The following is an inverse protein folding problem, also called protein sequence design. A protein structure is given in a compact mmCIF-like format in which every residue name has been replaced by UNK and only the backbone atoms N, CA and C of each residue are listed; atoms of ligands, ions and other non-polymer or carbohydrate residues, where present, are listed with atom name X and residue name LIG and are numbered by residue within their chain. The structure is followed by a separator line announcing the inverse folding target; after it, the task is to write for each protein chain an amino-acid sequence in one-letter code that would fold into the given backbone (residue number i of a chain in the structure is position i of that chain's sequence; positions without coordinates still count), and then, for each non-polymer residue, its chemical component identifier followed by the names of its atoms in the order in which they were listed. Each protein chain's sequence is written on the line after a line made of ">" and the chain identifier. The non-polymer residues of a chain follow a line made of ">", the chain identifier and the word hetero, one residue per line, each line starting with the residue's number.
data_IF_516499781451
#
_entry.id   IF_516499781451
#
_cell.length_a   1.000
_cell.length_b   1.000
_cell.length_c   1.000
_cell.angle_alpha   90.00
_cell.angle_beta   90.00
_cell.angle_gamma   90.00
#
_symmetry.space_group_name_H-M   'P 1'
#
loop_
_entity.id
_entity.type
_entity.pdbx_description
1 polymer ?
#
# COMPACT_ATOMS: atom_id res chain seq x y z
N UNK A 1 -13.84 11.86 -6.65
CA UNK A 1 -13.02 11.97 -6.33
C UNK A 1 -12.09 13.23 -6.92
N UNK A 2 -11.51 14.20 -6.31
CA UNK A 2 -10.36 15.39 -6.88
C UNK A 2 -9.45 14.59 -6.63
N UNK A 3 -8.72 15.11 -7.34
CA UNK A 3 -7.12 14.84 -7.51
C UNK A 3 -6.27 15.42 -6.55
N UNK A 4 -5.54 14.68 -5.67
CA UNK A 4 -4.85 15.14 -4.43
C UNK A 4 -3.45 14.83 -4.66
N UNK A 5 -2.46 15.53 -4.14
CA UNK A 5 -0.82 15.10 -4.77
C UNK A 5 -0.79 13.72 -3.87
N UNK A 6 0.07 13.01 -4.36
CA UNK A 6 0.21 11.50 -4.19
C UNK A 6 1.84 11.85 -3.80
N UNK A 7 2.10 10.95 -3.46
CA UNK A 7 4.04 10.86 -3.13
C UNK A 7 4.35 9.81 -4.17
N UNK A 8 3.66 8.57 -5.09
CA UNK A 8 4.18 8.08 -6.07
C UNK A 8 4.61 6.68 -6.26
N UNK A 9 5.46 6.79 -4.86
CA UNK A 9 6.22 6.08 -4.32
C UNK A 9 6.24 5.73 -3.14
N UNK A 10 5.35 5.68 -2.40
CA UNK A 10 5.75 5.81 -0.80
C UNK A 10 5.41 4.22 -0.10
N UNK A 11 6.58 4.10 0.51
CA UNK A 11 7.11 2.43 1.13
C UNK A 11 8.47 2.60 2.28
N UNK A 12 8.58 1.58 2.87
CA UNK A 12 9.17 1.68 3.83
C UNK A 12 10.85 2.42 3.74
N UNK A 13 11.13 2.40 2.61
CA UNK A 13 12.48 2.86 2.29
C UNK A 13 12.52 4.38 1.85
N UNK A 14 11.08 4.74 1.74
CA UNK A 14 10.44 6.18 1.23
C UNK A 14 10.49 6.79 2.52
N UNK A 15 10.41 5.57 3.89
CA UNK A 15 9.88 6.19 4.92
C UNK A 15 10.85 6.58 6.55
N UNK A 16 11.52 7.60 6.59
CA UNK A 16 12.47 7.79 7.71
C UNK A 16 11.93 7.78 8.70
N UNK A 17 12.48 7.04 10.27
CA UNK A 17 11.92 6.64 11.31
C UNK A 17 12.68 7.42 12.50
N UNK A 18 12.85 8.06 13.29
CA UNK A 18 13.27 8.14 14.63
C UNK A 18 13.41 7.52 15.82
N UNK A 19 13.91 7.03 16.17
CA UNK A 19 13.70 6.80 18.03
C UNK A 19 13.82 7.60 18.97
N UNK A 20 12.50 7.16 19.23
CA UNK A 20 12.17 7.88 20.54
C UNK A 20 11.68 6.96 21.57
N UNK A 21 12.98 6.84 22.80
CA UNK A 21 13.01 5.71 23.75
C UNK A 21 12.55 4.61 23.27
N UNK A 22 11.74 3.67 23.82
CA UNK A 22 11.25 2.49 23.59
C UNK A 22 10.35 2.47 21.98
N UNK A 23 9.64 3.48 21.41
CA UNK A 23 9.48 3.91 20.60
C UNK A 23 10.10 4.34 19.34
N UNK A 24 8.97 4.29 17.78
CA UNK A 24 9.45 5.06 16.68
C UNK A 24 8.41 5.97 16.57
N UNK A 25 8.91 7.27 15.83
CA UNK A 25 8.17 8.28 15.29
C UNK A 25 8.67 8.89 13.94
N UNK A 26 7.72 9.26 12.97
CA UNK A 26 7.65 9.42 11.92
C UNK A 26 8.86 10.99 11.68
N UNK A 27 9.85 10.38 11.14
CA UNK A 27 10.89 11.77 11.22
C UNK A 27 10.91 12.82 9.49
N UNK A 28 10.75 11.98 8.47
CA UNK A 28 10.40 12.19 7.13
C UNK A 28 10.08 10.98 6.58
N UNK A 29 9.16 11.60 5.14
CA UNK A 29 8.65 10.93 3.70
C UNK A 29 9.83 11.69 2.84
N UNK A 30 10.51 10.68 2.59
CA UNK A 30 11.49 11.33 1.47
C UNK A 30 11.45 11.08 -0.31
N UNK A 31 12.42 11.25 -1.20
CA UNK A 31 12.05 10.78 -2.57
C UNK A 31 10.51 10.98 -3.38
N UNK A 32 10.50 12.06 -3.44
CA UNK A 32 9.43 12.73 -3.86
C UNK A 32 9.17 12.52 -5.59
N UNK A 33 10.67 11.81 -6.00
CA UNK A 33 10.83 12.38 -7.98
C UNK A 33 9.56 11.62 -8.67
N UNK A 34 8.57 10.61 -7.86
CA UNK A 34 7.18 9.80 -8.90
C UNK A 34 5.76 10.93 -8.25
N UNK A 35 6.51 12.05 -7.02
CA UNK A 35 5.21 12.81 -7.05
C UNK A 35 4.12 13.44 -7.94
N UNK A 36 2.63 12.99 -7.91
CA UNK A 36 1.98 13.71 -8.98
C UNK A 36 0.27 13.63 -8.21
N UNK A 37 -0.05 14.80 -9.23
CA UNK A 37 -1.15 14.62 -8.73
C UNK A 37 -2.37 13.55 -9.30
N UNK A 38 -2.59 13.23 -8.52
CA UNK A 38 -3.68 12.08 -8.61
C UNK A 38 -4.63 11.15 -7.01
N UNK A 39 -5.06 9.86 -7.92
CA UNK A 39 -5.96 8.98 -7.06
C UNK A 39 -5.18 8.98 -5.74
N UNK A 40 -5.87 8.73 -4.28
CA UNK A 40 -5.23 8.92 -2.86
C UNK A 40 -5.56 7.49 -3.07
N UNK A 41 -5.94 6.46 -3.45
CA UNK A 41 -5.79 5.27 -3.17
C UNK A 41 -4.55 4.53 -3.96
N UNK A 42 -3.52 5.10 -4.48
CA UNK A 42 -2.22 4.56 -5.30
C UNK A 42 -0.72 4.46 -3.82
N UNK A 43 -1.13 5.53 -3.39
CA UNK A 43 -0.38 5.51 -2.74
C UNK A 43 -0.46 4.47 -1.74
N UNK A 44 -1.78 4.31 -1.11
CA UNK A 44 -1.83 2.97 0.14
C UNK A 44 -1.75 1.63 -0.75
N UNK A 45 -1.93 1.32 -1.86
CA UNK A 45 -1.62 0.28 -2.47
C UNK A 45 -0.38 -0.46 -2.50
N UNK A 46 0.31 0.85 -2.79
CA UNK A 46 1.81 0.67 -2.70
C UNK A 46 2.64 0.51 -1.18
N UNK A 47 1.99 1.17 -0.14
CA UNK A 47 2.20 1.25 1.13
C UNK A 47 2.21 -0.05 1.82
N UNK A 48 0.58 -0.38 1.50
CA UNK A 48 0.19 -1.96 1.93
C UNK A 48 0.47 -2.85 1.60
N UNK A 49 1.39 -3.50 0.44
CA UNK A 49 1.76 -3.97 -0.17
C UNK A 49 3.06 -4.25 -0.10
N UNK A 50 3.53 -3.31 0.34
CA UNK A 50 5.14 -3.40 0.70
C UNK A 50 5.43 -3.59 2.56
N UNK A 51 4.91 -2.67 3.19
CA UNK A 51 4.51 -2.71 3.92
C UNK A 51 4.01 -4.01 5.09
N UNK A 52 2.98 -4.72 4.58
CA UNK A 52 2.33 -5.30 5.36
C UNK A 52 1.83 -6.90 4.98
N UNK A 53 2.38 -7.53 5.69
CA UNK A 53 1.94 -9.24 5.02
C UNK A 53 0.78 -9.08 4.49
N UNK A 54 0.66 -10.24 3.74
CA UNK A 54 -0.82 -10.83 2.99
C UNK A 54 -1.62 -11.04 4.28
N UNK A 55 -1.45 -11.42 4.72
CA UNK A 55 -2.52 -11.77 6.19
C UNK A 55 -3.20 -10.34 6.61
N UNK A 56 -2.02 -9.60 7.53
CA UNK A 56 -2.34 -8.52 7.86
C UNK A 56 -2.99 -7.13 7.08
N UNK A 57 -2.68 -7.34 5.55
CA UNK A 57 -3.36 -6.30 4.41
C UNK A 57 -4.82 -6.93 4.80
N UNK A 58 -5.02 -8.16 4.05
CA UNK A 58 -6.15 -8.80 4.15
C UNK A 58 -7.38 -8.03 5.38
N UNK A 59 -6.82 -8.17 6.80
CA UNK A 59 -7.56 -8.22 7.82
C UNK A 59 -7.79 -6.55 8.35
N UNK A 60 -6.52 -5.97 7.94
CA UNK A 60 -6.86 -4.47 8.25
C UNK A 60 -6.66 -3.51 7.23
N UNK A 61 -7.10 -3.25 6.34
CA UNK A 61 -6.62 -2.38 5.07
C UNK A 61 -7.84 -1.54 5.29
N UNK A 62 -8.91 -2.44 5.40
CA UNK A 62 -10.40 -1.15 5.65
C UNK A 62 -9.87 -0.19 6.82
N UNK A 63 -10.00 -0.82 8.32
CA UNK A 63 -9.24 -0.01 9.04
C UNK A 63 -8.09 1.03 9.22
N UNK A 64 -7.26 0.79 8.56
CA UNK A 64 -5.85 1.45 7.99
C UNK A 64 -6.93 2.95 7.41
N UNK A 65 -7.40 2.65 6.22
CA UNK A 65 -7.84 3.75 5.39
C UNK A 65 -8.85 4.50 6.11
N UNK A 66 -9.17 3.89 7.24
CA UNK A 66 -10.78 4.65 7.88
C UNK A 66 -9.41 5.66 8.86
N UNK A 67 -8.93 4.83 9.54
CA UNK A 67 -7.40 5.65 10.01
C UNK A 67 -7.23 6.84 9.83
N UNK A 68 -6.68 6.16 8.36
CA UNK A 68 -6.01 7.70 7.65
C UNK A 68 -6.62 8.88 7.22
N UNK A 69 -8.36 8.17 6.98
CA UNK A 69 -8.97 9.06 6.59
C UNK A 69 -9.90 10.11 7.82
N UNK A 70 -9.67 9.99 9.24
CA UNK A 70 -10.11 10.20 10.37
C UNK A 70 -9.15 11.59 10.24
N UNK A 71 -7.54 11.07 10.36
CA UNK A 71 -7.06 12.38 10.34
C UNK A 71 -6.71 13.00 9.35
N UNK A 72 -7.06 12.73 8.13
CA UNK A 72 -7.70 13.47 6.82
C UNK A 72 -8.58 14.56 7.41
N UNK A 73 -9.36 14.70 7.92
CA UNK A 73 -10.57 15.20 8.29
C UNK A 73 -10.52 16.26 9.29
N UNK A 74 -9.58 15.84 10.22
CA UNK A 74 -8.76 16.47 11.15
C UNK A 74 -8.25 17.68 10.54
N UNK A 75 -6.96 17.67 9.73
CA UNK A 75 -6.26 18.45 9.09
C UNK A 75 -6.82 19.40 8.39
N UNK A 76 -7.94 19.07 7.61
CA UNK A 76 -8.98 19.61 6.87
C UNK A 76 -9.60 20.46 7.73
N UNK A 77 -9.89 20.21 9.04
CA UNK A 77 -10.67 21.41 9.88
C UNK A 77 -11.74 21.98 9.54
N UNK A 78 -12.66 21.17 8.98
CA UNK A 78 -14.04 21.50 8.76
C UNK A 78 -14.27 21.87 6.96
N UNK A 79 -13.10 21.85 6.32
CA UNK A 79 -12.90 22.29 4.76
C UNK A 79 -13.72 21.26 4.27
N UNK A 80 -13.99 21.39 2.98
CA UNK A 80 -14.79 20.08 2.30
C UNK A 80 -13.99 19.29 1.78
N UNK A 81 -13.90 18.08 2.41
CA UNK A 81 -12.87 16.47 1.91
C UNK A 81 -12.89 16.56 0.38
N UNK A 82 -11.76 16.15 -0.31
CA UNK A 82 -11.43 16.01 -1.66
C UNK A 82 -11.91 14.86 -1.98
N UNK A 83 -12.77 13.61 -1.05
CA UNK A 83 -13.13 12.77 -1.37
C UNK A 83 -13.93 12.06 -0.22
N UNK A 84 -14.88 11.25 -0.35
CA UNK A 84 -15.50 10.32 0.35
C UNK A 84 -14.53 8.93 1.12
N UNK A 85 -14.55 8.83 2.03
CA UNK A 85 -13.99 7.70 2.68
C UNK A 85 -14.02 6.67 1.75
N UNK A 86 -15.33 6.20 0.88
CA UNK A 86 -16.18 5.00 0.45
C UNK A 86 -15.27 4.94 -0.89
N UNK A 87 -15.11 6.69 -1.53
CA UNK A 87 -14.68 6.75 -2.75
C UNK A 87 -12.86 6.19 -2.27
N UNK A 88 -12.21 6.42 -1.44
CA UNK A 88 -10.84 5.66 -0.98
C UNK A 88 -10.85 5.09 -0.92
N UNK A 89 -11.99 4.03 -0.10
CA UNK A 89 -11.58 2.48 -0.21
C UNK A 89 -12.25 1.66 -1.70
N UNK A 90 -12.88 2.33 -2.60
CA UNK A 90 -12.98 1.77 -3.63
C UNK A 90 -11.63 2.43 -5.15
N UNK A 91 -11.07 3.12 -4.54
CA UNK A 91 -10.37 3.77 -5.19
C UNK A 91 -9.02 2.51 -5.18
N UNK A 92 -8.69 2.31 -3.75
CA UNK A 92 -7.73 1.05 -3.26
C UNK A 92 -8.00 0.10 -3.87
N UNK A 93 -9.26 -0.63 -4.01
CA UNK A 93 -10.08 -1.42 -4.38
C UNK A 93 -9.57 -1.67 -6.14
N UNK A 94 -10.09 -0.80 -6.38
CA UNK A 94 -9.26 -0.37 -8.54
C UNK A 94 -8.25 -0.46 -8.54
N UNK A 95 -7.68 0.26 -8.05
CA UNK A 95 -5.91 0.45 -8.35
C UNK A 95 -5.03 -0.74 -8.35
N UNK A 96 -5.47 -1.96 -6.83
CA UNK A 96 -5.14 -2.60 -6.57
C UNK A 96 -4.50 -3.28 -6.97
N UNK A 97 -4.92 -4.37 -8.49
CA UNK A 97 -4.16 -5.15 -9.47
C UNK A 97 -2.97 -4.83 -10.25
N UNK A 98 -3.17 -3.52 -10.64
CA UNK A 98 -2.46 -2.25 -10.87
C UNK A 98 -1.08 -2.02 -10.74
N UNK A 99 -1.36 -1.41 -8.83
CA UNK A 99 -0.22 -0.94 -8.05
C UNK A 99 0.43 -2.16 -7.98
N UNK A 100 -0.18 -3.18 -7.43
CA UNK A 100 0.23 -4.25 -6.18
C UNK A 100 1.26 -5.30 -7.89
N UNK A 101 1.35 -5.01 -8.86
CA UNK A 101 1.60 -6.30 -9.88
C UNK A 101 2.98 -5.39 -10.30
N UNK A 102 2.96 -3.80 -10.29
CA UNK A 102 4.28 -3.00 -9.77
C UNK A 102 5.18 -3.24 -9.28
N UNK A 103 4.47 -3.61 -8.17
CA UNK A 103 5.62 -3.53 -6.71
C UNK A 103 6.14 -5.15 -6.71
N UNK A 104 4.99 -6.35 -7.42
CA UNK A 104 5.98 -7.35 -7.58
C UNK A 104 6.66 -7.47 -8.49
N UNK A 105 7.43 -7.03 -9.31
CA UNK A 105 8.57 -6.93 -9.94
C UNK A 105 9.79 -6.17 -9.73
N UNK A 106 9.89 -5.55 -8.26
CA UNK A 106 10.75 -4.93 -7.74
C UNK A 106 11.02 -5.91 -6.47
N UNK A 107 10.35 -6.98 -6.59
CA UNK A 107 10.42 -7.84 -5.10
C UNK A 107 12.08 -8.64 -5.42
N UNK A 108 11.91 -9.46 -6.18
CA UNK A 108 13.33 -10.43 -7.15
C UNK A 108 14.67 -9.30 -6.39
N UNK A 109 14.71 -8.73 -7.34
CA UNK A 109 16.06 -7.85 -7.23
C UNK A 109 16.36 -7.54 -5.47
N UNK A 110 15.09 -6.77 -5.01
CA UNK A 110 15.27 -6.75 -3.61
C UNK A 110 15.99 -7.65 -2.42
N UNK A 111 14.95 -8.52 -2.79
CA UNK A 111 15.35 -9.66 -1.80
C UNK A 111 17.32 -9.97 -2.75
N UNK A 112 17.05 -10.41 -3.81
CA UNK A 112 18.60 -10.45 -4.17
C UNK A 112 20.07 -9.33 -3.59
N UNK A 113 19.40 -7.91 -3.37
CA UNK A 113 20.31 -7.52 -2.56
C UNK A 113 20.33 -7.32 -0.84
N UNK A 114 19.00 -7.58 -0.35
CA UNK A 114 19.09 -7.72 0.71
C UNK A 114 19.27 -8.86 1.80
N UNK A 115 19.62 -9.97 0.93
CA UNK A 115 20.00 -11.07 1.18
C UNK A 115 21.43 -11.30 1.01
N UNK A 116 22.16 -10.78 0.40
CA UNK A 116 23.49 -10.70 0.05
C UNK A 116 24.65 -11.11 1.10
N UNK A 117 24.06 -10.52 2.41
CA UNK A 117 24.92 -10.37 3.68
C UNK A 117 23.79 -10.90 5.22
N UNK A 118 23.26 -12.06 4.63
CA UNK A 118 21.84 -11.94 5.64
C UNK A 118 23.12 -13.87 5.98
N UNK A 119 22.75 -14.21 7.15
CA UNK A 119 22.98 -15.36 7.89
C UNK A 119 22.30 -16.30 7.00
N UNK A 120 22.12 -17.78 7.13
CA UNK A 120 21.37 -18.75 6.31
C UNK A 120 20.16 -18.49 7.02
N UNK A 121 19.96 -18.51 8.25
CA UNK A 121 18.58 -18.49 9.14
C UNK A 121 17.29 -17.47 8.88
N UNK A 122 18.64 -15.98 8.64
CA UNK A 122 17.78 -14.92 8.37
C UNK A 122 16.99 -14.86 7.50
N UNK A 123 18.14 -15.41 6.26
CA UNK A 123 18.05 -15.27 4.35
C UNK A 123 16.52 -16.49 4.46
N UNK A 124 16.71 -17.36 5.14
CA UNK A 124 15.13 -18.50 5.11
C UNK A 124 14.27 -17.54 5.83
N UNK A 125 13.94 -16.94 6.50
CA UNK A 125 13.42 -16.16 6.84
C UNK A 125 12.75 -15.08 6.14
N UNK A 126 13.41 -14.51 5.58
CA UNK A 126 13.38 -13.59 4.60
C UNK A 126 12.90 -14.01 3.77
N UNK A 127 12.92 -15.34 2.90
CA UNK A 127 12.89 -15.96 1.47
C UNK A 127 11.21 -16.55 2.17
N UNK A 128 10.50 -17.05 3.44
CA UNK A 128 9.37 -17.17 4.00
C UNK A 128 8.29 -16.74 3.78
N UNK A 129 9.06 -15.00 4.46
CA UNK A 129 8.01 -14.18 4.18
C UNK A 129 7.89 -13.41 3.05
N UNK A 130 8.63 -13.49 2.21
CA UNK A 130 8.45 -13.11 0.39
C UNK A 130 7.76 -13.74 -0.24
N UNK A 131 7.93 -14.86 0.11
CA UNK A 131 6.88 -16.18 -0.60
C UNK A 131 5.67 -15.68 -0.03
N UNK A 132 5.38 -15.82 0.89
CA UNK A 132 3.54 -15.30 1.63
C UNK A 132 3.03 -14.19 0.80
N UNK A 133 3.89 -13.00 0.90
CA UNK A 133 3.32 -11.77 0.15
C UNK A 133 3.50 -12.09 -1.44
N UNK A 134 4.34 -12.49 -1.96
CA UNK A 134 4.06 -12.80 -3.47
C UNK A 134 2.63 -13.69 -3.81
N UNK A 135 2.19 -14.85 -3.15
CA UNK A 135 1.34 -15.81 -3.25
C UNK A 135 0.24 -14.74 -2.35
N UNK A 136 -0.15 -13.94 -1.71
CA UNK A 136 -1.28 -13.28 -1.17
C UNK A 136 -1.45 -12.07 -2.37
N UNK A 137 0.15 -11.35 -2.97
CA UNK A 137 -0.19 -10.16 -4.00
C UNK A 137 -0.97 -11.39 -5.24
N UNK A 138 -0.50 -11.92 -5.79
CA UNK A 138 -1.11 -12.75 -6.57
C UNK A 138 -2.39 -12.89 -6.71
N UNK A 139 -2.83 -13.50 -5.49
CA UNK A 139 -4.27 -14.09 -5.15
C UNK A 139 -5.34 -12.53 -5.29
N UNK A 140 -4.81 -11.89 -4.53
CA UNK A 140 -5.35 -10.23 -4.27
C UNK A 140 -5.37 -9.68 -5.69
N UNK A 141 -4.24 -9.90 -6.83
CA UNK A 141 -4.42 -9.23 -7.87
C UNK A 141 -5.92 -10.41 -8.50
N UNK A 142 -6.02 -11.16 -8.76
CA UNK A 142 -6.96 -12.08 -9.41
C UNK A 142 -8.42 -11.76 -8.96
N UNK A 143 -8.26 -11.73 -7.43
CA UNK A 143 -9.74 -11.41 -7.01
C UNK A 143 -9.72 -9.93 -7.30
N UNK A 144 -9.39 -8.79 -7.06
CA UNK A 144 -9.71 -7.54 -7.59
C UNK A 144 -9.81 -7.06 -8.55
N UNK A 145 -9.37 -7.96 -9.67
CA UNK A 145 -9.50 -7.79 -11.30
C UNK A 145 -10.59 -7.70 -11.65
N UNK A 146 -11.14 -9.67 -11.25
CA UNK A 146 -12.27 -10.08 -11.38
C UNK A 146 -13.35 -9.38 -10.76
N UNK A 147 -13.22 -8.85 -9.64
CA UNK A 147 -14.30 -8.02 -8.90
C UNK A 147 -14.42 -6.54 -10.06
N UNK A 148 -13.56 -6.48 -10.74
CA UNK A 148 -13.63 -5.18 -11.49
C UNK A 148 -14.09 -5.38 -12.60
N UNK A 149 -13.67 -6.44 -13.24
CA UNK A 149 -14.23 -6.58 -14.21
C UNK A 149 -16.22 -6.46 -14.60
N UNK A 150 -15.84 -7.61 -13.15
CA UNK A 150 -17.75 -7.51 -12.69
C UNK A 150 -18.48 -6.18 -13.25
N UNK A 151 -17.80 -5.16 -12.40
CA UNK A 151 -18.29 -4.02 -12.35
C UNK A 151 -18.34 -3.06 -13.57
N UNK A 152 -17.41 -3.73 -14.15
CA UNK A 152 -17.48 -2.52 -15.54
C UNK A 152 -18.86 -3.74 -16.46
N UNK A 153 -18.49 -4.99 -16.39
CA UNK A 153 -19.96 -5.21 -16.95
C UNK A 153 -21.62 -4.58 -16.59
N UNK A 154 -21.48 -4.03 -15.51
CA UNK A 154 -22.25 -4.18 -15.19
C UNK A 154 -23.42 -4.69 -13.83
N UNK A 155 -22.36 -5.54 -13.15
CA UNK A 155 -23.01 -6.25 -12.21
C UNK A 155 -22.94 -5.63 -10.93
N UNK A 156 -23.40 -5.88 -9.82
CA UNK A 156 -23.46 -5.54 -8.38
C UNK A 156 -22.46 -6.54 -7.68
N UNK A 157 -21.30 -6.36 -7.53
CA UNK A 157 -20.99 -6.46 -6.05
C UNK A 157 -20.37 -6.30 -4.99
N UNK A 158 -20.42 -6.81 -3.80
CA UNK A 158 -19.92 -6.61 -2.63
C UNK A 158 -18.51 -6.08 -2.39
#
# INVERSE_FOLDING_TARGET
>A
MNRVLCHGDLWSMNTIWRREGEGLSLAAIIDYQTAHFGCAGTDFVRLFATCLSGKERRAHWEELLEAFYGYLLEELGGRKAPYSLEQLKESYRRFFPVGSYMTLSMIGPLVEVLSKNLDEELRKKCLETVSEKIDSILDDIFYYHDRNSRIQEGEQVA
#
